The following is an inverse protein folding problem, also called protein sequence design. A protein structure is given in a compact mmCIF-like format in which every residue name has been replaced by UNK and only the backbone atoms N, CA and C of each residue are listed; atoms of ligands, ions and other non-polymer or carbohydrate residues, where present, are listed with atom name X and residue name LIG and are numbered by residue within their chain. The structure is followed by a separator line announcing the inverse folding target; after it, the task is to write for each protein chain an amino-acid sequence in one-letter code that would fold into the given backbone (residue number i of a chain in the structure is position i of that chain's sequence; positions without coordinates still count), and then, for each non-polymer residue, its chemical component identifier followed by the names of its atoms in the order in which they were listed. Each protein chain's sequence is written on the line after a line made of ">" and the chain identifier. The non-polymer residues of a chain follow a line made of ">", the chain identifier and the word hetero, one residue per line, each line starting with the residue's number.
data_IF_883701079375
#
_entry.id   IF_883701079375
#
_cell.length_a   1.000
_cell.length_b   1.000
_cell.length_c   1.000
_cell.angle_alpha   90.00
_cell.angle_beta   90.00
_cell.angle_gamma   90.00
#
_symmetry.space_group_name_H-M   'P 1'
#
loop_
_entity.id
_entity.type
_entity.pdbx_description
1 polymer ?
#
# COMPACT_ATOMS: atom_id res chain seq x y z
N UNK A 1 -1.73 -1.54 5.11
CA UNK A 1 -0.26 -0.84 4.30
C UNK A 1 0.83 -1.47 4.75
N UNK A 2 1.67 -2.00 3.80
CA UNK A 2 3.20 -2.11 4.71
C UNK A 2 4.09 -1.30 4.02
N UNK A 3 5.36 -0.81 4.72
CA UNK A 3 6.15 -0.33 4.12
C UNK A 3 6.74 -1.29 2.66
N UNK A 4 6.93 -0.83 1.93
CA UNK A 4 7.43 -1.37 0.41
C UNK A 4 8.41 -1.03 -0.04
N UNK A 5 10.08 -1.64 -0.08
CA UNK A 5 11.18 -0.90 -0.12
C UNK A 5 11.28 -1.57 -1.90
N UNK A 6 11.59 -0.13 -2.77
CA UNK A 6 11.69 -0.19 -3.89
C UNK A 6 13.39 -0.82 -4.20
N UNK A 7 12.95 -1.58 -5.30
CA UNK A 7 14.22 -2.20 -5.75
C UNK A 7 14.44 -2.68 -7.02
N UNK A 8 15.32 -1.66 -7.61
CA UNK A 8 15.08 -1.31 -9.07
C UNK A 8 15.95 -2.99 -9.86
N UNK A 9 16.52 -3.29 -8.69
CA UNK A 9 17.68 -4.76 -9.39
C UNK A 9 16.35 -5.86 -9.61
N UNK A 10 15.15 -5.19 -9.31
CA UNK A 10 14.23 -6.78 -9.50
C UNK A 10 13.07 -6.56 -10.95
N UNK A 11 13.57 -5.16 -11.68
CA UNK A 11 13.26 -4.20 -12.72
C UNK A 11 14.47 -4.94 -13.85
N UNK A 12 13.73 -5.85 -15.00
CA UNK A 12 15.21 -6.00 -16.39
C UNK A 12 15.64 -4.27 -16.80
N UNK A 13 16.33 -4.46 -17.06
CA UNK A 13 17.18 -3.18 -17.40
C UNK A 13 16.14 -2.55 -19.09
N UNK A 14 16.45 -3.77 -19.55
CA UNK A 14 15.36 -3.27 -20.61
C UNK A 14 13.99 -2.71 -20.87
N UNK A 15 13.08 -2.91 -19.42
CA UNK A 15 12.20 -2.44 -19.31
C UNK A 15 12.22 -0.88 -19.46
N UNK A 16 13.45 -0.86 -17.86
CA UNK A 16 13.88 0.74 -17.65
C UNK A 16 14.11 1.39 -19.43
N UNK A 17 15.09 0.38 -19.83
CA UNK A 17 15.41 1.49 -21.49
C UNK A 17 13.82 1.85 -21.62
N UNK A 18 13.08 1.05 -22.45
CA UNK A 18 11.93 1.68 -22.81
C UNK A 18 11.36 2.34 -22.49
N UNK A 19 10.97 2.49 -20.94
CA UNK A 19 10.39 3.54 -20.04
C UNK A 19 11.06 5.23 -20.66
N UNK A 20 12.25 5.16 -20.23
CA UNK A 20 13.56 5.86 -20.05
C UNK A 20 13.41 6.51 -22.22
N UNK A 21 13.09 6.03 -22.98
CA UNK A 21 12.86 6.53 -24.60
C UNK A 21 11.49 6.60 -24.60
N UNK A 22 10.57 6.37 -23.82
CA UNK A 22 9.44 6.74 -23.81
C UNK A 22 9.27 8.29 -23.04
N UNK A 23 9.69 8.41 -21.86
CA UNK A 23 9.71 9.46 -21.54
C UNK A 23 10.74 10.56 -22.20
N UNK A 24 11.95 10.49 -23.06
CA UNK A 24 12.57 11.47 -24.17
C UNK A 24 11.36 11.84 -24.96
N UNK A 25 11.00 10.70 -25.67
CA UNK A 25 9.62 11.21 -26.09
C UNK A 25 8.89 12.31 -25.86
N UNK A 26 8.32 12.08 -25.11
CA UNK A 26 7.21 12.79 -24.27
C UNK A 26 7.47 14.11 -23.91
N UNK A 27 9.06 14.20 -23.41
CA UNK A 27 9.55 16.11 -23.29
C UNK A 27 10.05 16.36 -24.50
N UNK A 28 9.71 15.98 -25.44
CA UNK A 28 10.11 16.44 -26.34
C UNK A 28 8.29 17.34 -27.46
N UNK A 29 7.56 16.28 -26.95
CA UNK A 29 5.86 16.64 -27.46
C UNK A 29 5.47 18.27 -26.78
N UNK A 30 4.70 18.90 -27.81
CA UNK A 30 3.89 19.88 -27.57
C UNK A 30 2.93 19.70 -26.65
N UNK A 31 2.49 20.48 -25.87
CA UNK A 31 1.62 20.31 -25.09
C UNK A 31 0.29 19.50 -24.74
N UNK A 32 -0.42 19.92 -26.23
CA UNK A 32 -1.79 19.14 -26.63
C UNK A 32 -1.00 17.79 -27.00
N UNK A 33 -0.19 16.95 -27.11
CA UNK A 33 -0.09 15.97 -27.97
C UNK A 33 0.42 15.25 -26.49
N UNK A 34 1.03 15.57 -25.47
CA UNK A 34 1.59 14.82 -24.50
C UNK A 34 -0.11 13.70 -23.75
N UNK A 35 -1.25 14.08 -23.45
CA UNK A 35 -2.37 13.31 -23.16
C UNK A 35 -2.60 11.92 -23.89
N UNK A 36 -2.87 12.00 -25.50
CA UNK A 36 -2.54 11.32 -26.32
C UNK A 36 -1.86 10.33 -26.47
N UNK A 37 -0.45 10.48 -26.42
CA UNK A 37 0.70 9.57 -26.17
C UNK A 37 1.04 8.81 -24.95
N UNK A 38 0.42 9.39 -24.35
CA UNK A 38 0.92 8.49 -22.72
C UNK A 38 -0.06 7.63 -22.70
N UNK A 39 -1.29 8.09 -23.33
CA UNK A 39 -2.70 6.66 -23.29
C UNK A 39 -2.12 5.67 -24.65
N UNK A 40 -1.67 5.68 -25.68
CA UNK A 40 -1.06 5.20 -26.84
C UNK A 40 -0.05 4.25 -25.78
N UNK A 41 0.76 4.91 -24.65
CA UNK A 41 1.94 4.19 -24.35
C UNK A 41 1.72 3.35 -22.91
N UNK A 42 0.40 2.51 -22.90
CA UNK A 42 -0.05 2.09 -21.83
C UNK A 42 0.50 0.98 -21.63
N UNK A 43 0.89 0.10 -22.54
CA UNK A 43 1.70 -1.26 -22.44
C UNK A 43 2.96 -1.05 -21.60
N UNK A 44 3.88 0.25 -21.66
CA UNK A 44 4.92 0.46 -20.90
C UNK A 44 4.86 0.43 -19.30
N UNK A 45 4.21 1.04 -18.71
CA UNK A 45 3.75 0.81 -17.18
C UNK A 45 3.16 -0.35 -16.64
N UNK A 46 2.00 -0.94 -17.67
CA UNK A 46 1.86 -2.23 -17.35
C UNK A 46 2.69 -3.69 -17.61
N UNK A 47 4.05 -3.38 -18.49
CA UNK A 47 5.10 -4.05 -18.08
C UNK A 47 5.69 -4.30 -16.77
N UNK A 48 5.61 -3.55 -15.71
CA UNK A 48 6.64 -3.29 -14.94
C UNK A 48 5.73 -4.35 -14.05
N UNK A 49 4.22 -3.94 -13.90
CA UNK A 49 3.88 -5.01 -12.74
C UNK A 49 3.87 -5.97 -12.10
N UNK A 50 4.85 -6.94 -12.83
CA UNK A 50 5.18 -8.25 -12.43
C UNK A 50 6.43 -8.35 -11.42
N UNK A 51 7.14 -6.73 -11.57
CA UNK A 51 7.99 -6.85 -10.86
C UNK A 51 7.53 -5.75 -9.77
N UNK A 52 7.10 -4.83 -9.93
CA UNK A 52 6.76 -4.14 -8.61
C UNK A 52 5.86 -5.28 -7.85
N UNK A 53 5.05 -5.87 -8.16
CA UNK A 53 4.77 -7.44 -7.57
C UNK A 53 5.30 -8.17 -6.51
N UNK A 54 7.04 -8.28 -7.02
CA UNK A 54 7.53 -8.64 -6.04
C UNK A 54 8.16 -7.99 -4.87
N UNK A 55 8.38 -6.55 -4.82
CA UNK A 55 8.34 -5.89 -4.04
C UNK A 55 7.71 -5.82 -3.00
N UNK A 56 5.92 -6.07 -2.88
CA UNK A 56 5.14 -6.47 -2.06
C UNK A 56 5.06 -7.49 -1.43
N UNK A 57 5.69 -8.77 -1.98
CA UNK A 57 5.48 -10.19 -1.87
C UNK A 57 4.32 -10.44 -2.62
N UNK A 58 4.04 -10.02 -4.26
CA UNK A 58 2.31 -9.87 -4.63
C UNK A 58 1.62 -9.80 -4.14
N UNK A 59 1.37 -8.64 -2.88
CA UNK A 59 0.19 -7.86 -2.34
C UNK A 59 0.34 -6.56 -2.67
N UNK A 60 -1.31 -6.04 -2.57
CA UNK A 60 -1.70 -4.45 -2.88
C UNK A 60 -0.68 -3.80 -2.07
N UNK A 61 -0.62 -2.91 -2.49
CA UNK A 61 1.09 -2.02 -1.70
C UNK A 61 -0.10 -1.14 -0.71
N UNK A 62 -0.91 -1.02 -0.86
CA UNK A 62 -1.80 -0.03 -0.05
C UNK A 62 -2.60 -0.94 1.03
N UNK A 63 -3.38 -1.85 0.58
CA UNK A 63 -3.78 -2.72 1.40
C UNK A 63 -3.69 -3.98 2.15
N UNK A 64 -2.72 -4.51 1.88
CA UNK A 64 -1.86 -5.43 1.70
C UNK A 64 -2.90 -6.94 1.36
N UNK A 65 -3.51 -6.87 0.41
CA UNK A 65 -4.47 -8.08 0.08
C UNK A 65 -3.57 -8.53 -1.23
N UNK A 66 -3.81 -9.93 -0.55
CA UNK A 66 -3.10 -10.95 -2.06
C UNK A 66 -4.30 -11.89 -2.46
N UNK A 67 -5.57 -11.18 -2.73
CA UNK A 67 -6.61 -11.71 -2.88
C UNK A 67 -6.19 -12.31 -4.98
N UNK A 68 -6.48 -13.16 -5.03
CA UNK A 68 -5.81 -14.19 -6.35
C UNK A 68 -7.09 -14.32 -7.59
N UNK A 69 -8.56 -13.28 -7.23
CA UNK A 69 -9.63 -13.12 -8.45
C UNK A 69 -9.22 -11.53 -8.39
N UNK A 70 -8.37 -10.72 -7.71
CA UNK A 70 -8.76 -8.86 -8.16
C UNK A 70 -7.90 -8.98 -8.88
N UNK A 71 -8.49 -7.85 -10.34
CA UNK A 71 -7.50 -7.55 -10.91
C UNK A 71 -6.71 -6.68 -10.68
N UNK A 72 -5.01 -7.06 -10.35
CA UNK A 72 -4.08 -6.36 -10.34
C UNK A 72 -3.23 -4.98 -11.03
N UNK A 73 -3.55 -4.01 -10.98
CA UNK A 73 -2.89 -3.11 -12.18
C UNK A 73 -1.51 -1.94 -11.23
N UNK A 74 -1.08 -1.58 -12.60
CA UNK A 74 0.19 -0.34 -11.83
C UNK A 74 -0.68 0.87 -11.76
N UNK A 75 -0.83 1.50 -10.63
CA UNK A 75 -1.22 2.54 -10.47
C UNK A 75 -0.44 3.69 -11.03
N UNK A 76 -0.44 5.11 -10.95
CA UNK A 76 0.59 6.26 -10.91
C UNK A 76 0.08 7.15 -9.52
N UNK A 77 1.00 6.82 -8.12
CA UNK A 77 0.81 7.49 -7.17
C UNK A 77 0.28 8.94 -7.24
N UNK A 78 1.63 9.69 -8.30
CA UNK A 78 0.85 10.99 -8.60
C UNK A 78 0.20 10.66 -10.09
N UNK A 79 -1.02 11.20 -10.45
CA UNK A 79 -2.03 10.59 -11.16
C UNK A 79 -1.05 11.43 -12.74
N UNK A 80 -1.25 10.56 -13.77
CA UNK A 80 -0.03 10.94 -15.17
C UNK A 80 -0.91 12.11 -15.94
N UNK A 81 -2.68 11.87 -16.00
CA UNK A 81 -3.18 12.49 -17.05
C UNK A 81 -4.46 13.58 -16.34
N UNK A 82 -4.46 13.22 -14.70
CA UNK A 82 -5.44 14.41 -14.63
C UNK A 82 -5.63 14.20 -12.91
N UNK A 83 -5.12 15.32 -11.74
CA UNK A 83 -5.29 15.18 -10.62
C UNK A 83 -6.31 15.69 -10.13
N UNK A 84 -6.93 14.67 -9.71
CA UNK A 84 -8.60 15.08 -8.45
C UNK A 84 -7.94 15.93 -7.19
N UNK A 85 -8.49 17.07 -7.51
CA UNK A 85 -7.43 17.96 -5.88
C UNK A 85 -8.50 18.06 -5.04
N UNK A 86 -10.04 18.44 -4.84
CA UNK A 86 -11.13 18.07 -4.65
C UNK A 86 -12.35 17.75 -5.68
N UNK A 87 -13.35 17.94 -4.65
CA UNK A 87 -15.01 17.96 -5.94
C UNK A 87 -15.00 18.65 -6.11
N UNK A 88 -15.05 18.41 -7.82
CA UNK A 88 -15.03 18.89 -8.96
C UNK A 88 -13.91 19.86 -9.28
N UNK A 89 -12.67 20.07 -8.88
CA UNK A 89 -11.19 20.51 -8.85
C UNK A 89 -10.16 19.69 -9.09
N UNK A 90 -9.73 19.65 -10.37
CA UNK A 90 -8.49 19.17 -10.76
C UNK A 90 -7.96 19.96 -12.19
N UNK A 91 -7.00 19.02 -12.01
CA UNK A 91 -5.74 20.03 -13.05
C UNK A 91 -5.31 18.86 -13.68
N UNK A 92 -3.97 18.98 -14.57
CA UNK A 92 -3.51 18.37 -15.38
C UNK A 92 -2.63 17.04 -15.05
N UNK A 93 -2.35 16.97 -13.59
CA UNK A 93 -1.46 15.69 -13.12
C UNK A 93 -0.21 16.09 -13.36
N UNK A 94 0.42 14.85 -13.12
CA UNK A 94 1.80 14.48 -13.43
C UNK A 94 2.57 13.63 -14.80
N UNK A 95 2.13 14.67 -15.96
CA UNK A 95 2.41 14.47 -16.80
C UNK A 95 3.33 13.63 -17.53
N UNK A 96 4.83 13.93 -16.91
CA UNK A 96 6.26 14.23 -16.55
C UNK A 96 6.85 12.67 -15.81
N UNK A 97 5.67 12.30 -14.84
CA UNK A 97 5.65 11.18 -13.74
C UNK A 97 4.94 9.90 -14.88
N UNK A 98 5.04 10.00 -15.71
CA UNK A 98 4.25 8.64 -16.78
C UNK A 98 4.46 7.93 -16.73
N UNK A 99 5.80 7.79 -16.95
CA UNK A 99 6.92 6.68 -17.32
C UNK A 99 8.20 6.34 -16.39
N UNK A 100 7.97 7.26 -15.48
CA UNK A 100 8.88 7.39 -13.84
C UNK A 100 7.89 5.60 -12.82
N UNK A 101 9.27 4.56 -13.35
CA UNK A 101 8.59 3.81 -12.00
C UNK A 101 8.96 4.06 -10.70
N UNK A 102 9.50 4.93 -10.36
CA UNK A 102 9.32 5.60 -8.74
C UNK A 102 7.70 5.86 -8.20
N UNK A 103 7.13 6.65 -9.35
CA UNK A 103 5.86 6.64 -9.27
C UNK A 103 4.90 5.46 -9.51
N UNK A 104 5.09 4.44 -9.52
CA UNK A 104 4.73 2.91 -9.84
C UNK A 104 4.06 2.31 -8.46
N UNK A 105 3.20 1.97 -8.62
CA UNK A 105 2.52 1.14 -7.20
C UNK A 105 1.30 -0.14 -7.81
N UNK A 106 2.01 -1.33 -7.01
CA UNK A 106 1.07 -2.52 -7.63
C UNK A 106 0.16 -2.41 -6.87
N UNK A 107 -1.52 -2.59 -7.44
CA UNK A 107 -2.02 -2.26 -6.50
C UNK A 107 -3.36 -2.97 -7.01
N UNK A 108 -4.50 -3.53 -5.85
CA UNK A 108 -5.38 -3.75 -6.21
C UNK A 108 -6.58 -3.27 -7.18
N UNK A 109 -7.62 -3.81 -8.41
CA UNK A 109 -8.19 -2.52 -8.95
C UNK A 109 -9.38 -2.25 -7.62
N UNK A 110 -9.74 -2.57 -6.86
CA UNK A 110 -10.45 -1.80 -5.56
C UNK A 110 -9.91 -1.04 -4.76
N UNK A 111 -8.73 -0.82 -4.58
CA UNK A 111 -7.78 0.47 -3.85
C UNK A 111 -7.19 1.25 -4.89
N UNK A 112 -7.12 0.89 -6.06
CA UNK A 112 -6.96 1.55 -7.39
C UNK A 112 -8.25 2.40 -7.96
N UNK A 113 -8.93 1.68 -8.48
CA UNK A 113 -9.92 1.84 -9.45
C UNK A 113 -11.09 2.75 -8.47
N UNK A 114 -12.15 3.57 -9.13
CA UNK A 114 -13.11 3.95 -8.15
C UNK A 114 -14.42 2.94 -8.72
N UNK A 115 -15.05 2.12 -7.81
CA UNK A 115 -15.77 1.53 -7.37
C UNK A 115 -17.24 1.79 -6.31
N UNK A 116 -18.17 1.47 -6.35
CA UNK A 116 -19.17 1.87 -5.79
C UNK A 116 -19.01 0.58 -4.66
N UNK A 117 -19.27 0.86 -3.57
CA UNK A 117 -19.24 -0.64 -2.29
C UNK A 117 -20.94 -0.67 -2.20
N UNK A 118 -21.67 -1.71 -2.23
CA UNK A 118 -22.68 -2.15 -2.81
C UNK A 118 -23.74 -1.81 -1.23
N UNK A 119 -22.52 -2.27 0.07
CA UNK A 119 -23.17 -2.35 1.41
C UNK A 119 -23.72 -0.93 1.74
N UNK A 120 -22.45 0.09 1.44
CA UNK A 120 -22.51 1.85 1.74
C UNK A 120 -22.89 2.85 0.54
N UNK A 121 -23.47 2.29 -0.79
CA UNK A 121 -23.26 3.63 -1.81
C UNK A 121 -21.98 3.62 -2.17
N UNK A 122 -21.34 4.19 -0.97
CA UNK A 122 -19.96 5.10 -0.88
C UNK A 122 -19.20 4.44 -2.44
N UNK A 123 -18.82 5.85 -3.31
CA UNK A 123 -17.73 5.54 -4.20
C UNK A 123 -16.24 5.71 -3.65
N UNK A 124 -15.35 4.54 -3.69
CA UNK A 124 -13.98 3.90 -3.06
C UNK A 124 -13.32 4.02 -4.42
N UNK A 125 -11.90 4.22 -3.76
CA UNK A 125 -10.84 3.53 -4.46
C UNK A 125 -9.97 5.18 -5.38
N UNK A 126 -8.61 4.72 -5.31
CA UNK A 126 -8.18 6.17 -6.01
C UNK A 126 -8.03 6.88 -6.74
N UNK A 127 -8.22 6.04 -8.09
CA UNK A 127 -8.75 6.86 -9.77
C UNK A 127 -7.81 7.72 -9.77
N UNK A 128 -7.80 9.27 -10.30
CA UNK A 128 -7.45 10.21 -10.22
C UNK A 128 -6.85 11.14 -9.20
N UNK A 129 -7.46 10.40 -7.67
CA UNK A 129 -7.80 11.71 -6.13
C UNK A 129 -6.29 11.69 -6.12
N UNK A 130 -5.59 12.67 -6.10
CA UNK A 130 -4.22 13.52 -5.44
C UNK A 130 -4.45 14.88 -4.77
N UNK A 131 -5.27 14.65 -4.00
CA UNK A 131 -5.56 16.12 -2.73
C UNK A 131 -3.97 15.87 -2.44
N UNK A 132 -3.88 17.44 -1.92
CA UNK A 132 -2.73 18.20 -1.25
C UNK A 132 -3.23 18.81 -0.33
N UNK A 133 -2.42 19.21 1.07
CA UNK A 133 -2.89 19.79 2.26
C UNK A 133 -3.03 21.31 1.70
N UNK A 134 -3.71 21.93 2.38
CA UNK A 134 -4.07 23.48 2.21
C UNK A 134 -2.69 24.15 2.47
N UNK A 135 -2.50 25.03 1.31
CA UNK A 135 -1.04 26.07 1.62
C UNK A 135 -0.53 25.06 0.94
N UNK A 136 -0.38 24.08 0.30
CA UNK A 136 0.44 22.99 -0.51
C UNK A 136 0.97 24.38 -1.91
N UNK A 137 2.13 24.38 -2.21
CA UNK A 137 2.59 24.23 -3.81
C UNK A 137 2.29 23.21 -4.29
N UNK A 138 1.95 23.55 -5.77
CA UNK A 138 1.40 22.57 -6.86
C UNK A 138 2.49 22.54 -7.99
N UNK A 139 3.09 21.76 -7.82
CA UNK A 139 3.96 21.07 -8.88
C UNK A 139 3.20 20.94 -10.39
N UNK A 140 4.08 21.05 -11.46
CA UNK A 140 3.55 21.63 -12.89
C UNK A 140 4.67 20.83 -13.79
N UNK A 141 3.98 20.94 -15.27
CA UNK A 141 4.97 20.74 -16.31
C UNK A 141 6.48 21.62 -16.13
N UNK A 142 6.28 22.64 -16.20
CA UNK A 142 7.08 23.69 -15.99
C UNK A 142 7.86 24.09 -14.30
N UNK A 143 7.48 23.70 -13.65
CA UNK A 143 7.98 23.66 -11.99
C UNK A 143 7.67 22.32 -11.66
N UNK A 144 8.69 21.29 -11.65
CA UNK A 144 8.66 20.41 -10.79
C UNK A 144 9.05 20.16 -9.49
N UNK A 145 8.36 20.60 -8.22
CA UNK A 145 8.95 21.25 -7.22
C UNK A 145 7.93 19.81 -6.42
N UNK A 146 7.84 18.60 -6.85
CA UNK A 146 6.92 17.66 -6.16
C UNK A 146 7.88 17.10 -5.19
N UNK A 147 8.73 16.89 -4.87
CA UNK A 147 9.38 17.31 -3.14
C UNK A 147 9.10 17.95 -2.25
N UNK A 148 8.33 19.22 -2.80
CA UNK A 148 7.42 20.63 -1.90
C UNK A 148 6.73 20.24 -1.52
N UNK A 149 5.69 19.42 -2.12
CA UNK A 149 4.52 19.35 -1.77
C UNK A 149 3.87 18.32 -0.68
N UNK A 150 2.38 19.07 -0.20
CA UNK A 150 2.61 18.46 1.26
C UNK A 150 1.24 17.39 0.44
N UNK A 151 1.96 16.44 -0.22
CA UNK A 151 0.67 15.16 -0.43
C UNK A 151 -0.26 14.21 0.71
N UNK A 152 -1.49 14.27 0.51
CA UNK A 152 -2.28 13.92 1.35
C UNK A 152 -2.32 12.31 1.76
N UNK A 153 -2.68 11.84 -0.04
CA UNK A 153 -1.97 10.50 0.31
C UNK A 153 -0.66 10.17 0.57
N UNK A 154 -0.96 8.32 1.44
CA UNK A 154 0.16 8.55 2.06
C UNK A 154 0.52 7.08 1.17
N UNK A 155 2.03 7.41 0.83
CA UNK A 155 2.69 6.82 0.03
C UNK A 155 3.58 5.33 0.85
N UNK A 156 3.33 3.87 0.74
CA UNK A 156 3.97 3.00 0.97
C UNK A 156 5.04 2.51 0.66
N UNK A 157 6.00 3.94 0.04
CA UNK A 157 7.15 3.35 0.02
C UNK A 157 8.26 4.61 0.46
N UNK A 158 7.14 4.93 1.85
CA UNK A 158 7.74 6.06 2.92
C UNK A 158 7.52 5.55 4.08
N UNK A 159 8.40 5.55 4.76
CA UNK A 159 8.15 4.63 6.42
C UNK A 159 7.43 5.82 7.74
N UNK A 160 7.37 6.88 7.08
CA UNK A 160 6.64 7.85 7.68
C UNK A 160 5.56 7.68 7.71
N UNK A 161 4.67 8.01 6.29
CA UNK A 161 3.67 7.66 5.85
C UNK A 161 3.27 6.38 6.32
N UNK A 162 3.50 5.11 5.94
CA UNK A 162 3.44 3.97 6.88
C UNK A 162 3.19 4.04 8.08
N UNK A 163 3.81 4.67 8.81
CA UNK A 163 3.79 4.80 10.32
C UNK A 163 2.64 5.53 10.28
N UNK A 164 1.87 6.46 9.64
CA UNK A 164 0.64 7.47 10.14
C UNK A 164 -0.73 6.38 10.27
N UNK A 165 -0.73 5.36 9.63
CA UNK A 165 -2.12 4.67 9.88
C UNK A 165 -1.53 2.88 11.02
N UNK A 166 -2.34 2.75 11.31
CA UNK A 166 -2.29 1.07 12.46
C UNK A 166 -3.92 0.27 12.24
N UNK A 167 -3.48 -0.68 12.32
CA UNK A 167 -5.40 -2.00 12.32
C UNK A 167 -5.49 -2.10 14.06
N UNK A 168 -6.65 -1.48 14.00
CA UNK A 168 -7.28 -1.44 15.17
C UNK A 168 -7.33 -3.10 15.93
N UNK A 169 -6.90 -3.19 16.94
CA UNK A 169 -7.30 -4.84 17.09
C UNK A 169 -7.88 -5.60 17.33
N UNK A 170 -9.35 -4.96 17.87
CA UNK A 170 -10.99 -5.48 17.90
C UNK A 170 -11.80 -6.26 16.94
N UNK A 171 -11.25 -4.65 16.03
CA UNK A 171 -12.26 -4.88 14.52
C UNK A 171 -11.44 -5.10 13.56
N UNK A 172 -10.43 -5.01 13.03
CA UNK A 172 -9.52 -4.78 11.97
C UNK A 172 -9.77 -3.73 11.03
N UNK A 173 -10.29 -2.78 11.67
CA UNK A 173 -9.92 -1.39 10.64
C UNK A 173 -9.00 -0.71 11.02
N UNK A 174 -8.57 -0.36 9.39
CA UNK A 174 -7.91 0.60 9.39
C UNK A 174 -7.72 2.36 10.29
N UNK A 175 -7.01 2.67 11.12
CA UNK A 175 -7.38 3.62 12.21
C UNK A 175 -5.85 4.72 11.74
N UNK A 176 -5.63 5.89 11.73
CA UNK A 176 -4.54 7.05 12.26
C UNK A 176 -3.82 6.25 13.36
N UNK A 177 -2.97 6.27 13.12
CA UNK A 177 -2.14 5.65 14.27
C UNK A 177 -1.81 6.48 15.54
N UNK A 178 -2.08 5.97 16.70
CA UNK A 178 -1.83 6.78 17.58
C UNK A 178 -0.77 7.70 18.22
N UNK A 179 0.61 7.71 17.39
CA UNK A 179 1.27 8.41 17.22
C UNK A 179 0.98 9.51 15.90
N UNK A 180 -0.28 9.35 15.43
CA UNK A 180 -0.44 10.22 14.47
C UNK A 180 -0.72 11.71 15.24
N UNK A 181 0.09 12.68 15.20
CA UNK A 181 0.24 13.72 16.26
C UNK A 181 -0.41 15.17 14.90
N UNK A 182 -1.17 15.92 15.20
CA UNK A 182 -1.79 17.03 14.52
C UNK A 182 -2.58 17.00 13.90
N UNK A 183 -3.20 18.14 13.12
CA UNK A 183 -4.49 18.38 12.22
C UNK A 183 -3.76 17.46 10.59
N UNK A 184 -2.02 18.33 10.48
CA UNK A 184 -2.13 17.63 9.09
C UNK A 184 -1.93 16.09 8.61
N UNK A 185 -1.34 15.58 9.89
CA UNK A 185 -1.13 13.98 9.71
C UNK A 185 -2.62 13.40 9.89
N UNK A 186 -3.17 13.76 11.06
CA UNK A 186 -4.48 13.44 10.79
C UNK A 186 -5.04 12.88 9.81
N UNK A 187 -5.50 14.60 8.97
CA UNK A 187 -5.98 14.39 7.79
C UNK A 187 -5.34 13.37 6.41
N UNK A 188 -4.20 13.37 6.70
CA UNK A 188 -3.64 12.12 5.86
C UNK A 188 -3.84 11.01 5.82
N UNK A 189 -4.17 10.55 7.14
CA UNK A 189 -4.36 9.05 7.19
C UNK A 189 -5.84 8.71 6.92
N UNK A 190 -6.69 9.85 7.80
CA UNK A 190 -7.98 9.65 6.94
C UNK A 190 -8.51 9.25 6.23
N UNK A 191 -8.28 10.56 5.18
CA UNK A 191 -8.12 10.77 3.81
C UNK A 191 -7.60 9.50 2.63
N UNK A 192 -6.52 8.97 3.40
CA UNK A 192 -5.73 7.74 2.67
C UNK A 192 -6.70 6.29 2.84
N UNK A 193 -7.03 6.53 4.15
CA UNK A 193 -8.23 5.15 4.57
C UNK A 193 -9.39 5.51 3.64
N UNK A 194 -9.85 6.44 3.13
CA UNK A 194 -10.71 6.38 2.77
C UNK A 194 -10.55 6.21 1.39
N UNK A 195 -9.70 7.03 0.84
CA UNK A 195 -9.55 7.05 -0.65
C UNK A 195 -9.38 5.48 -1.29
N UNK A 196 -8.43 4.81 -0.42
CA UNK A 196 -7.64 3.65 -1.22
C UNK A 196 -8.65 2.61 -0.64
N UNK A 197 -10.04 2.94 0.34
CA UNK A 197 -10.81 1.59 0.53
C UNK A 197 -10.36 0.97 1.22
N UNK A 198 -9.71 1.29 2.52
CA UNK A 198 -8.73 0.01 3.88
C UNK A 198 -9.81 0.02 4.31
N UNK A 199 -11.24 0.25 4.40
CA UNK A 199 -12.27 -0.20 5.09
C UNK A 199 -13.38 -1.03 4.65
N UNK A 200 -13.27 -1.02 3.28
CA UNK A 200 -14.12 -2.20 2.80
C UNK A 200 -14.39 -3.57 3.21
N UNK A 201 -15.55 -3.71 3.16
CA UNK A 201 -16.12 -4.89 4.32
C UNK A 201 -15.20 -6.22 4.12
N UNK A 202 -15.05 -6.53 2.69
CA UNK A 202 -14.01 -7.53 2.75
C UNK A 202 -12.38 -7.67 3.28
N UNK A 203 -12.57 -6.73 3.16
CA UNK A 203 -10.52 -6.11 3.43
C UNK A 203 -10.97 -6.69 5.54
N UNK A 204 -11.92 -5.42 6.22
CA UNK A 204 -12.19 -5.83 7.53
C UNK A 204 -12.17 -7.28 7.88
N UNK A 205 -13.22 -8.09 6.72
CA UNK A 205 -12.94 -9.65 7.39
C UNK A 205 -11.67 -10.36 7.26
N UNK A 206 -11.11 -10.18 6.27
CA UNK A 206 -9.93 -10.92 5.46
C UNK A 206 -9.26 -10.67 7.18
N UNK A 207 -9.17 -9.23 7.45
CA UNK A 207 -7.67 -9.05 8.89
C UNK A 207 -8.47 -9.85 10.28
N UNK A 208 -10.02 -9.43 10.03
CA UNK A 208 -10.46 -10.08 11.46
C UNK A 208 -10.69 -11.69 11.57
N UNK A 209 -10.00 -12.29 10.06
CA UNK A 209 -10.38 -13.60 10.14
C UNK A 209 -8.29 -14.23 11.12
N UNK A 210 -7.91 -13.39 10.20
CA UNK A 210 -6.45 -13.30 10.64
C UNK A 210 -6.22 -12.77 11.88
N UNK A 211 -6.45 -12.20 12.32
CA UNK A 211 -6.85 -11.80 13.63
C UNK A 211 -7.19 -12.92 14.99
N UNK A 212 -8.34 -13.65 14.58
CA UNK A 212 -9.13 -14.26 15.10
C UNK A 212 -8.36 -15.45 15.36
N UNK A 213 -8.05 -16.28 14.41
CA UNK A 213 -6.79 -17.20 14.54
C UNK A 213 -5.99 -16.96 15.01
N UNK A 214 -5.17 -16.17 15.22
CA UNK A 214 -4.06 -16.21 15.73
C UNK A 214 -4.35 -15.83 17.48
N UNK A 215 -5.50 -15.22 17.67
CA UNK A 215 -6.12 -15.57 19.37
C UNK A 215 -6.52 -16.88 19.46
N UNK A 216 -7.15 -17.44 18.72
CA UNK A 216 -7.43 -18.85 18.85
C UNK A 216 -6.50 -19.94 19.25
N UNK A 217 -5.49 -19.52 18.22
CA UNK A 217 -4.31 -20.44 18.53
C UNK A 217 -3.26 -19.51 19.53
N UNK A 218 -3.24 -18.52 20.23
CA UNK A 218 -2.41 -18.17 21.64
C UNK A 218 -3.06 -18.62 22.93
N UNK A 219 -4.30 -18.42 22.34
CA UNK A 219 -5.07 -19.13 23.91
C UNK A 219 -4.99 -20.64 23.76
N UNK A 220 -4.52 -21.43 22.58
CA UNK A 220 -4.17 -22.60 22.88
C UNK A 220 -2.34 -22.90 23.12
N UNK A 221 -1.38 -21.81 22.76
CA UNK A 221 -0.75 -21.87 23.11
C UNK A 221 -0.81 -21.55 25.03
N UNK A 222 -1.29 -20.66 25.14
CA UNK A 222 -1.00 -20.51 26.85
C UNK A 222 -1.77 -21.95 27.58
N UNK A 223 -2.65 -22.55 27.43
CA UNK A 223 -3.34 -23.59 27.75
C UNK A 223 -1.80 -24.54 27.69
N UNK A 224 -1.63 -24.82 26.77
CA UNK A 224 -0.59 -25.42 27.15
C UNK A 224 0.94 -25.63 27.59
N UNK A 225 1.21 -23.96 27.54
CA UNK A 225 2.47 -23.92 28.37
C UNK A 225 1.93 -23.89 29.99
N UNK A 226 0.35 -23.53 30.21
CA UNK A 226 0.16 -23.49 31.57
C UNK A 226 -0.07 -25.36 32.31
N UNK A 227 0.23 -26.31 31.36
CA UNK A 227 -0.07 -27.75 31.43
C UNK A 227 1.15 -28.22 31.60
N UNK A 228 2.12 -27.54 31.09
CA UNK A 228 3.62 -27.93 30.80
C UNK A 228 3.76 -29.21 29.69
N UNK A 229 3.09 -28.96 28.90
CA UNK A 229 3.02 -29.88 28.11
C UNK A 229 3.27 -29.91 26.40
N UNK A 230 3.61 -30.98 25.95
CA UNK A 230 3.88 -30.61 24.02
C UNK A 230 4.99 -29.65 23.70
N UNK A 231 6.10 -29.78 23.98
CA UNK A 231 7.14 -28.94 23.62
C UNK A 231 6.60 -28.73 21.92
N UNK A 232 6.66 -29.56 21.85
CA UNK A 232 6.48 -29.75 19.70
C UNK A 232 5.36 -29.14 19.70
N UNK A 233 4.30 -29.00 19.80
CA UNK A 233 3.36 -28.32 19.64
C UNK A 233 3.21 -26.47 20.21
N UNK A 234 4.71 -26.24 21.22
CA UNK A 234 4.67 -24.60 21.40
C UNK A 234 5.80 -24.23 20.32
N UNK A 235 6.77 -25.16 19.84
CA UNK A 235 7.41 -24.80 18.73
C UNK A 235 6.69 -24.34 17.74
N UNK A 236 5.70 -25.13 17.21
CA UNK A 236 4.86 -25.05 16.10
C UNK A 236 4.34 -23.95 16.21
N UNK A 237 3.42 -23.33 17.19
CA UNK A 237 2.40 -22.49 17.07
C UNK A 237 3.83 -20.96 17.30
N UNK A 238 4.48 -21.04 17.84
CA UNK A 238 5.30 -19.81 17.98
C UNK A 238 5.96 -19.82 16.50
N UNK A 239 6.22 -20.75 15.29
CA UNK A 239 6.65 -20.59 13.93
C UNK A 239 5.62 -19.99 12.89
N UNK A 240 4.03 -20.71 13.50
CA UNK A 240 2.95 -20.07 13.04
C UNK A 240 2.70 -18.42 13.40
N UNK A 241 2.64 -17.86 14.21
CA UNK A 241 2.90 -16.56 15.05
C UNK A 241 3.92 -15.72 14.01
N UNK A 242 5.05 -16.13 13.84
CA UNK A 242 5.96 -15.09 13.33
C UNK A 242 5.92 -15.24 11.76
N UNK A 243 5.49 -16.35 11.72
CA UNK A 243 5.07 -16.19 9.71
C UNK A 243 4.09 -15.63 9.46
N UNK A 244 3.30 -15.50 10.48
CA UNK A 244 1.92 -14.56 10.27
C UNK A 244 2.13 -13.14 10.34
N UNK A 245 3.35 -12.93 11.31
CA UNK A 245 3.81 -11.25 11.20
C UNK A 245 5.01 -10.65 10.62
N UNK A 246 5.51 -12.18 9.38
CA UNK A 246 6.28 -11.36 8.32
C UNK A 246 5.51 -10.53 7.45
N UNK A 247 6.07 -9.59 6.61
CA UNK A 247 5.72 -8.60 5.68
C UNK A 247 5.49 -9.74 4.50
N UNK A 248 5.73 -10.35 4.27
CA UNK A 248 5.08 -11.18 3.33
C UNK A 248 4.08 -11.82 3.40
N UNK A 249 3.39 -12.15 4.84
CA UNK A 249 2.17 -12.54 5.02
C UNK A 249 1.08 -11.48 4.74
N UNK A 250 -0.03 -12.36 3.85
CA UNK A 250 -1.22 -11.43 3.95
C UNK A 250 -1.46 -10.85 5.16
N UNK A 251 -1.98 -9.52 4.92
CA UNK A 251 -2.40 -8.99 6.15
C UNK A 251 -1.45 -9.13 7.51
N UNK A 252 -0.01 -9.28 7.33
CA UNK A 252 0.87 -8.77 8.10
C UNK A 252 0.98 -8.15 9.27
N UNK A 253 0.03 -6.42 8.78
CA UNK A 253 0.25 -5.71 9.89
C UNK A 253 -1.12 -5.99 10.85
N UNK A 254 -2.25 -6.50 10.16
CA UNK A 254 -3.25 -6.92 11.29
C UNK A 254 -2.56 -7.89 12.14
N UNK A 255 -2.05 -9.28 11.96
CA UNK A 255 -1.44 -9.97 12.29
C UNK A 255 -0.77 -9.47 13.86
N UNK A 256 0.36 -8.67 13.25
CA UNK A 256 0.94 -7.46 14.29
C UNK A 256 -0.17 -6.68 15.08
N UNK A 257 -0.75 -6.42 14.87
CA UNK A 257 -1.79 -5.61 16.07
C UNK A 257 -2.56 -6.05 16.65
N UNK A 258 -2.90 -7.29 16.29
CA UNK A 258 -3.68 -8.61 16.84
C UNK A 258 -2.81 -9.18 17.84
N UNK A 259 -1.23 -9.32 17.88
CA UNK A 259 -0.47 -9.78 19.03
C UNK A 259 0.41 -8.69 19.80
N UNK A 260 0.19 -7.62 19.08
CA UNK A 260 0.68 -6.49 20.44
C UNK A 260 -0.98 -6.26 21.66
N UNK A 261 -1.84 -6.77 21.06
CA UNK A 261 -2.62 -6.84 22.16
C UNK A 261 -2.81 -7.79 23.03
N UNK A 262 -2.21 -8.72 22.90
CA UNK A 262 -2.08 -9.97 23.88
C UNK A 262 -0.75 -9.71 24.78
N UNK A 263 -0.99 -9.97 25.33
CA UNK A 263 -0.09 -10.25 26.87
C UNK A 263 1.04 -11.42 26.21
N UNK A 264 2.14 -10.78 26.51
CA UNK A 264 3.18 -11.66 25.58
C UNK A 264 3.61 -11.43 24.19
N UNK A 265 2.36 -11.63 23.44
CA UNK A 265 2.19 -11.45 22.40
C UNK A 265 3.31 -10.62 21.15
N UNK A 266 3.73 -9.59 21.50
CA UNK A 266 4.43 -9.27 20.57
C UNK A 266 6.33 -10.13 20.52
N UNK A 267 6.22 -10.85 21.88
CA UNK A 267 7.36 -11.70 21.49
C UNK A 267 7.66 -12.52 20.77
N UNK A 268 6.43 -13.10 20.11
CA UNK A 268 6.11 -14.10 18.95
C UNK A 268 6.15 -13.47 17.67
N UNK A 269 5.68 -12.14 17.48
CA UNK A 269 6.19 -11.36 16.26
C UNK A 269 7.37 -11.88 15.46
N UNK A 270 7.80 -11.62 13.96
CA UNK A 270 8.66 -11.75 13.42
C UNK A 270 9.59 -10.67 13.57
N UNK A 271 10.51 -10.91 13.74
CA UNK A 271 12.16 -10.06 13.99
C UNK A 271 12.43 -9.41 12.62
N UNK A 272 13.15 -8.13 12.43
CA UNK A 272 13.92 -7.63 11.21
C UNK A 272 14.63 -8.80 10.66
N UNK A 273 15.34 -9.33 11.25
CA UNK A 273 16.13 -10.93 11.41
C UNK A 273 15.58 -12.18 10.49
N UNK A 274 14.39 -12.04 10.65
CA UNK A 274 13.28 -13.30 10.36
C UNK A 274 12.84 -12.91 8.65
N UNK A 275 13.34 -11.99 8.11
CA UNK A 275 13.27 -11.61 6.74
C UNK A 275 13.93 -12.57 5.86
N UNK A 276 13.59 -13.45 5.28
CA UNK A 276 13.93 -14.15 4.33
C UNK A 276 14.92 -13.65 3.39
N UNK A 277 15.66 -12.41 3.67
CA UNK A 277 16.37 -11.25 2.70
C UNK A 277 17.51 -10.75 3.97
N UNK A 278 17.37 -11.46 5.28
CA UNK A 278 18.74 -11.65 5.69
C UNK A 278 19.67 -12.41 5.59
N UNK A 279 20.02 -13.08 4.56
CA UNK A 279 20.81 -14.07 3.51
C UNK A 279 21.18 -13.74 2.33
N UNK A 280 20.99 -12.53 1.67
CA UNK A 280 21.58 -12.43 0.80
C UNK A 280 22.75 -11.42 -0.02
#
# INVERSE_FOLDING_TARGET
>A
MIYVKRDPSLIPEKVLKVAERAQQTLESLMPNRRKAFIEQKAHIWRAFGRHLAKMSYGKCWYSESNDPQSFFDVDHFRPKKEAKRAEGVADDGYPWLAFSWENFRYSAGRSNRLNTDDATAAVLGKGSWFPLLEGSVRANWTNRCEDKESAVLLDPTNRDDVGLIEINSEDGRATPSVTCVGQAKQERAKRSIEIYGLNLGNLITARKRVMRDLQDDYLTLMEICSAGTDMAAVSRLQNKFRRATLPSAPYSRAARAKMHSLPYGPKFCAQPEDEPEALA
#
